data_IF_928044628114
#
_entry.id   IF_928044628114
#
_cell.length_a   1.000
_cell.length_b   1.000
_cell.length_c   1.000
_cell.angle_alpha   90.00
_cell.angle_beta   90.00
_cell.angle_gamma   90.00
#
_symmetry.space_group_name_H-M   'P 1'
#
loop_
_entity.id
_entity.type
_entity.pdbx_description
1 polymer ?
#
# COMPACT_ATOMS: atom_id res chain seq x y z
N UNK A 1 -28.14 2.23 -75.26
CA UNK A 1 -27.69 1.88 -75.88
C UNK A 1 -28.14 0.64 -77.33
N UNK A 2 -28.79 0.71 -78.45
CA UNK A 2 -29.97 0.68 -78.74
C UNK A 2 -29.19 -0.65 -79.11
N UNK A 3 -29.35 -1.76 -79.24
CA UNK A 3 -29.66 -2.99 -79.97
C UNK A 3 -29.94 -2.60 -81.82
N UNK A 4 -29.08 -2.22 -82.48
CA UNK A 4 -29.10 -2.56 -84.22
C UNK A 4 -29.44 -3.99 -83.94
N UNK A 5 -30.80 -4.50 -84.55
CA UNK A 5 -30.88 -5.37 -85.34
C UNK A 5 -30.51 -4.74 -86.56
N UNK A 6 -29.62 -6.25 -87.09
CA UNK A 6 -29.18 -5.88 -88.66
C UNK A 6 -30.74 -6.20 -89.32
N UNK A 7 -30.54 -5.29 -90.59
CA UNK A 7 -31.50 -5.62 -91.07
C UNK A 7 -31.29 -6.87 -92.11
N UNK A 8 -32.43 -7.81 -92.58
CA UNK A 8 -32.26 -9.28 -92.91
C UNK A 8 -32.32 -8.79 -94.05
N UNK A 9 -31.54 -8.61 -94.96
CA UNK A 9 -31.27 -7.83 -96.20
C UNK A 9 -29.72 -8.05 -96.61
N UNK A 10 -30.26 -9.57 -96.88
CA UNK A 10 -28.89 -10.20 -98.12
C UNK A 10 -28.94 -11.56 -97.74
N UNK A 11 -30.26 -12.02 -97.74
CA UNK A 11 -30.61 -13.19 -98.62
C UNK A 11 -31.42 -13.89 -99.36
N UNK A 12 -31.58 -12.88 -100.02
CA UNK A 12 -31.85 -12.50 -101.40
C UNK A 12 -30.80 -12.97 -103.00
N UNK A 13 -30.01 -13.32 -102.45
CA UNK A 13 -29.23 -14.28 -103.86
C UNK A 13 -28.56 -15.78 -103.34
N UNK A 14 -28.94 -16.19 -102.39
CA UNK A 14 -28.50 -17.55 -102.40
C UNK A 14 -29.65 -18.79 -101.94
N UNK A 15 -30.92 -19.27 -102.64
CA UNK A 15 -31.47 -19.91 -101.94
C UNK A 15 -32.24 -20.17 -101.26
N UNK A 16 -33.42 -21.02 -100.91
CA UNK A 16 -34.42 -21.28 -100.06
C UNK A 16 -33.37 -21.60 -98.50
N UNK A 17 -33.83 -21.01 -97.74
CA UNK A 17 -33.17 -20.82 -96.20
C UNK A 17 -33.36 -22.69 -95.68
N UNK A 18 -32.06 -23.33 -96.05
CA UNK A 18 -32.49 -24.53 -95.92
C UNK A 18 -32.14 -24.73 -93.97
N UNK A 19 -33.00 -25.81 -93.99
CA UNK A 19 -33.34 -25.90 -91.78
C UNK A 19 -32.03 -26.26 -91.47
N UNK A 20 -31.09 -26.55 -91.74
CA UNK A 20 -29.75 -26.69 -90.87
C UNK A 20 -29.44 -25.01 -90.98
N UNK A 21 -29.28 -24.20 -91.72
CA UNK A 21 -29.25 -22.63 -91.27
C UNK A 21 -30.11 -21.72 -90.28
N UNK A 22 -31.56 -22.35 -90.32
CA UNK A 22 -32.48 -21.75 -89.29
C UNK A 22 -31.91 -22.22 -87.95
N UNK A 23 -31.67 -23.87 -87.79
CA UNK A 23 -30.94 -24.39 -86.70
C UNK A 23 -29.49 -24.11 -85.95
N UNK A 24 -28.93 -23.77 -86.87
CA UNK A 24 -27.13 -23.10 -86.74
C UNK A 24 -27.85 -21.36 -86.03
N UNK A 25 -28.76 -20.63 -86.39
CA UNK A 25 -29.63 -19.14 -86.12
C UNK A 25 -29.58 -19.28 -84.65
N UNK A 26 -30.69 -20.75 -84.26
CA UNK A 26 -31.33 -20.77 -83.19
C UNK A 26 -29.96 -21.72 -82.37
N UNK A 27 -29.46 -22.34 -82.46
CA UNK A 27 -28.19 -22.48 -81.82
C UNK A 27 -27.40 -21.93 -81.43
N UNK A 28 -27.09 -20.25 -82.25
CA UNK A 28 -26.15 -19.96 -81.84
C UNK A 28 -26.71 -18.58 -80.65
N UNK A 29 -28.12 -18.29 -81.28
CA UNK A 29 -29.11 -17.74 -79.97
C UNK A 29 -29.24 -17.94 -78.62
N UNK A 30 -29.50 -19.35 -78.55
CA UNK A 30 -29.04 -20.29 -76.99
C UNK A 30 -28.31 -20.14 -76.79
N UNK A 31 -26.88 -20.45 -77.12
CA UNK A 31 -25.18 -20.10 -76.82
C UNK A 31 -24.94 -19.08 -76.29
N UNK A 32 -25.46 -17.36 -77.23
CA UNK A 32 -24.93 -16.67 -76.72
C UNK A 32 -25.92 -16.37 -75.57
N UNK A 33 -27.25 -16.46 -75.14
CA UNK A 33 -28.14 -16.36 -74.15
C UNK A 33 -27.72 -17.33 -72.90
N UNK A 34 -27.28 -18.34 -72.73
CA UNK A 34 -26.42 -19.31 -71.85
C UNK A 34 -24.94 -18.61 -71.24
N UNK A 35 -24.27 -18.08 -72.44
CA UNK A 35 -23.19 -17.40 -72.23
C UNK A 35 -24.21 -15.83 -71.90
N UNK A 36 -24.97 -15.02 -71.63
CA UNK A 36 -25.17 -14.24 -70.65
C UNK A 36 -25.56 -14.81 -69.64
N UNK A 37 -26.30 -15.81 -69.34
CA UNK A 37 -26.94 -16.26 -67.57
C UNK A 37 -25.58 -16.30 -67.11
N UNK A 38 -24.46 -17.14 -67.68
CA UNK A 38 -23.56 -17.70 -67.31
C UNK A 38 -22.73 -16.14 -66.60
N UNK A 39 -22.24 -15.38 -67.26
CA UNK A 39 -21.79 -14.36 -67.05
C UNK A 39 -22.40 -13.53 -65.29
N UNK A 40 -23.71 -13.13 -65.65
CA UNK A 40 -24.37 -13.05 -65.15
C UNK A 40 -24.48 -13.46 -63.40
N UNK A 41 -24.96 -15.14 -63.47
CA UNK A 41 -24.77 -15.58 -62.27
C UNK A 41 -23.04 -15.61 -61.78
N UNK A 42 -22.15 -15.47 -62.56
CA UNK A 42 -20.79 -15.31 -62.07
C UNK A 42 -20.45 -13.91 -61.32
N UNK A 43 -21.16 -12.87 -62.11
CA UNK A 43 -20.91 -12.00 -61.28
C UNK A 43 -21.61 -11.59 -59.68
N UNK A 44 -22.88 -12.50 -59.76
CA UNK A 44 -23.50 -12.23 -58.47
C UNK A 44 -22.67 -12.76 -57.53
N UNK A 45 -21.96 -14.31 -57.77
CA UNK A 45 -21.57 -14.73 -56.95
C UNK A 45 -20.02 -13.97 -56.32
N UNK A 46 -19.38 -13.36 -57.58
CA UNK A 46 -17.93 -12.53 -57.07
C UNK A 46 -18.62 -11.47 -56.38
N UNK A 47 -20.08 -11.06 -56.66
CA UNK A 47 -20.28 -9.32 -55.58
C UNK A 47 -20.94 -10.03 -53.89
N UNK A 48 -21.35 -11.09 -53.98
CA UNK A 48 -21.59 -11.52 -52.59
C UNK A 48 -20.14 -12.25 -51.94
N UNK A 49 -19.21 -13.17 -52.41
CA UNK A 49 -18.23 -13.23 -52.14
C UNK A 49 -17.15 -11.48 -51.70
N UNK A 50 -17.29 -10.83 -52.48
CA UNK A 50 -16.58 -9.72 -51.97
C UNK A 50 -17.03 -8.95 -51.45
N UNK A 51 -18.79 -8.60 -50.94
CA UNK A 51 -19.23 -8.47 -49.68
C UNK A 51 -18.89 -8.74 -48.67
N UNK A 52 -19.04 -10.67 -48.55
CA UNK A 52 -18.16 -11.54 -47.25
C UNK A 52 -17.19 -11.22 -47.16
N UNK A 53 -16.20 -11.02 -47.94
CA UNK A 53 -14.86 -10.54 -47.29
C UNK A 53 -15.12 -8.89 -46.92
N UNK A 54 -15.43 -8.06 -47.81
CA UNK A 54 -15.29 -6.79 -46.53
C UNK A 54 -15.94 -6.98 -45.76
N UNK A 55 -17.07 -7.63 -45.21
CA UNK A 55 -18.08 -7.60 -44.11
C UNK A 55 -16.90 -8.62 -42.61
N UNK A 56 -15.88 -9.20 -43.14
CA UNK A 56 -15.04 -9.95 -42.66
C UNK A 56 -14.11 -8.87 -42.14
N UNK A 57 -13.75 -8.47 -42.95
CA UNK A 57 -12.52 -6.72 -42.86
C UNK A 57 -12.91 -6.36 -41.80
N UNK A 58 -14.40 -5.38 -42.14
CA UNK A 58 -14.69 -4.51 -41.05
C UNK A 58 -15.16 -5.29 -39.66
N UNK A 59 -15.24 -6.44 -39.62
CA UNK A 59 -15.61 -7.08 -37.62
C UNK A 59 -13.79 -7.21 -37.60
N UNK A 60 -13.01 -7.93 -38.57
CA UNK A 60 -11.54 -7.79 -37.49
C UNK A 60 -11.06 -6.75 -37.27
N UNK A 61 -11.51 -5.59 -37.91
CA UNK A 61 -11.08 -4.28 -37.91
C UNK A 61 -11.81 -3.35 -36.50
N UNK A 62 -12.75 -4.09 -36.20
CA UNK A 62 -13.91 -3.74 -34.80
C UNK A 62 -13.25 -4.55 -33.74
N UNK A 63 -12.88 -5.65 -33.87
CA UNK A 63 -12.51 -6.59 -32.91
C UNK A 63 -11.27 -5.87 -32.35
N UNK A 64 -10.08 -6.02 -33.53
CA UNK A 64 -8.95 -5.08 -33.18
C UNK A 64 -9.02 -4.14 -32.24
N UNK A 65 -9.85 -2.84 -32.54
CA UNK A 65 -9.85 -1.52 -31.87
C UNK A 65 -10.48 -1.90 -30.80
N UNK A 66 -11.68 -3.04 -30.23
CA UNK A 66 -11.96 -3.53 -28.91
C UNK A 66 -11.43 -3.96 -28.09
N UNK A 67 -10.12 -4.88 -28.60
CA UNK A 67 -9.10 -5.46 -27.85
C UNK A 67 -8.16 -4.26 -27.11
N UNK A 68 -7.93 -3.66 -28.87
CA UNK A 68 -7.21 -2.01 -28.16
C UNK A 68 -7.65 -1.25 -27.05
N UNK A 69 -8.67 -1.11 -26.66
CA UNK A 69 -9.33 -0.09 -25.77
C UNK A 69 -9.69 -1.15 -24.51
N UNK A 70 -9.55 -2.17 -24.70
CA UNK A 70 -9.71 -3.00 -23.34
C UNK A 70 -8.38 -3.23 -23.01
N UNK A 71 -7.71 -3.52 -23.71
CA UNK A 71 -6.07 -3.33 -23.02
C UNK A 71 -5.67 -1.74 -22.57
N UNK A 72 -5.79 -1.03 -23.43
CA UNK A 72 -5.90 0.20 -22.76
C UNK A 72 -6.35 0.43 -21.33
N UNK A 73 -7.58 0.13 -21.54
CA UNK A 73 -8.24 0.07 -19.80
C UNK A 73 -8.08 -0.61 -18.82
N UNK A 74 -7.54 -1.89 -19.56
CA UNK A 74 -6.65 -2.74 -18.15
C UNK A 74 -5.43 -2.08 -17.86
N UNK A 75 -4.72 -1.80 -18.62
CA UNK A 75 -3.09 -1.20 -18.46
C UNK A 75 -3.46 0.23 -17.17
N UNK A 76 -4.96 1.16 -17.52
CA UNK A 76 -4.59 1.96 -16.84
C UNK A 76 -5.21 1.73 -15.71
N UNK A 77 -6.21 0.99 -15.54
CA UNK A 77 -7.14 0.14 -14.17
C UNK A 77 -5.83 -0.09 -13.58
N UNK A 78 -5.19 -1.32 -13.83
CA UNK A 78 -3.74 -1.58 -12.98
C UNK A 78 -2.62 -1.22 -12.59
N UNK A 79 -2.48 0.33 -13.06
CA UNK A 79 -1.81 1.17 -12.85
C UNK A 79 -2.29 2.19 -11.88
N UNK A 80 -3.40 3.02 -12.04
CA UNK A 80 -4.47 3.21 -10.68
C UNK A 80 -4.30 2.17 -9.84
N UNK A 81 -4.78 0.93 -9.87
CA UNK A 81 -4.53 -0.09 -8.66
C UNK A 81 -3.67 -0.44 -8.40
N UNK A 82 -2.30 -0.57 -8.99
CA UNK A 82 -1.61 -0.96 -8.22
C UNK A 82 -1.02 0.69 -7.40
N UNK A 83 -1.03 2.04 -7.96
CA UNK A 83 -0.99 3.34 -7.55
C UNK A 83 -1.27 3.38 -5.98
N UNK A 84 -2.50 2.79 -5.38
CA UNK A 84 -3.56 3.35 -4.40
C UNK A 84 -3.41 1.84 -3.70
N UNK A 85 -2.35 1.04 -4.14
CA UNK A 85 -2.42 -0.21 -3.37
C UNK A 85 -0.55 -0.05 -2.82
N UNK A 86 -0.14 0.24 -3.58
CA UNK A 86 1.59 1.25 -3.24
C UNK A 86 1.03 2.70 -1.86
N UNK A 87 0.55 3.25 -2.11
CA UNK A 87 -0.02 4.54 -0.79
C UNK A 87 -0.41 4.01 0.10
N UNK A 88 -1.59 2.45 -0.14
CA UNK A 88 -2.33 2.22 1.35
C UNK A 88 -1.00 1.33 2.40
N UNK A 89 -0.13 0.41 1.52
CA UNK A 89 0.79 -0.27 1.43
C UNK A 89 1.88 0.79 2.54
N UNK A 90 1.98 1.73 1.53
CA UNK A 90 2.96 2.93 2.41
C UNK A 90 2.93 3.51 3.74
N UNK A 91 1.61 4.05 3.70
CA UNK A 91 0.59 4.56 4.93
C UNK A 91 0.57 3.60 6.18
N UNK A 92 0.20 2.24 5.57
CA UNK A 92 0.50 0.96 7.01
C UNK A 92 1.81 0.88 7.71
N UNK A 93 2.87 0.75 6.54
CA UNK A 93 4.00 0.11 7.10
C UNK A 93 4.93 1.75 8.22
N UNK A 94 4.40 3.06 7.27
CA UNK A 94 4.34 4.10 8.14
C UNK A 94 3.86 4.29 10.00
N UNK A 95 2.80 3.96 9.06
CA UNK A 95 1.78 3.42 10.89
C UNK A 95 2.71 2.10 11.68
N UNK A 96 2.40 1.70 10.95
CA UNK A 96 3.26 0.09 12.01
C UNK A 96 4.80 0.83 12.37
N UNK A 97 5.49 1.15 11.74
CA UNK A 97 7.13 2.21 12.11
C UNK A 97 6.97 2.88 13.35
N UNK A 98 5.81 3.84 13.30
CA UNK A 98 5.57 4.38 14.56
C UNK A 98 5.13 3.71 15.43
N UNK A 99 4.32 2.79 15.61
CA UNK A 99 3.81 2.00 16.49
C UNK A 99 5.13 0.73 16.86
N UNK A 100 5.88 0.35 16.49
CA UNK A 100 7.40 -0.31 16.98
C UNK A 100 7.72 0.70 17.71
N UNK A 101 8.23 2.17 16.82
CA UNK A 101 9.51 3.06 17.42
C UNK A 101 8.58 3.72 19.03
N UNK A 102 7.40 3.42 19.09
CA UNK A 102 6.48 4.03 20.42
C UNK A 102 6.56 2.54 21.53
N UNK A 103 6.49 1.52 20.76
CA UNK A 103 6.60 0.08 21.73
C UNK A 103 8.10 0.22 22.12
N UNK A 104 9.23 0.46 21.09
CA UNK A 104 10.38 0.54 21.13
C UNK A 104 10.81 1.24 22.74
N UNK A 105 10.58 2.86 22.88
CA UNK A 105 11.24 3.77 23.50
C UNK A 105 10.66 3.25 24.95
N UNK A 106 9.11 3.10 25.12
CA UNK A 106 8.36 2.23 26.21
C UNK A 106 9.18 1.35 26.59
N UNK A 107 9.85 0.22 26.33
CA UNK A 107 10.28 -1.01 26.76
C UNK A 107 11.51 -0.44 26.84
N UNK A 108 12.33 0.34 26.54
CA UNK A 108 13.54 1.32 26.73
C UNK A 108 13.10 1.98 28.34
N UNK A 109 12.44 2.56 27.79
CA UNK A 109 12.62 3.45 29.65
C UNK A 109 12.29 2.88 30.74
N UNK A 110 11.35 1.06 30.67
CA UNK A 110 10.76 0.37 31.75
C UNK A 110 12.85 -0.22 31.81
N UNK A 111 12.97 -0.39 31.12
CA UNK A 111 14.52 -1.05 31.12
C UNK A 111 15.52 -0.53 31.92
N UNK A 112 15.53 0.95 31.45
CA UNK A 112 16.74 1.90 31.99
C UNK A 112 16.32 2.24 33.95
N UNK A 113 14.69 2.16 33.69
CA UNK A 113 14.14 2.18 35.54
C UNK A 113 14.73 0.76 35.93
N UNK A 114 14.54 -0.45 35.92
CA UNK A 114 14.85 -1.50 36.41
C UNK A 114 16.42 -1.60 36.07
N UNK A 115 16.97 -1.09 35.52
CA UNK A 115 18.50 -1.09 35.47
C UNK A 115 18.75 -0.30 36.78
N UNK A 116 18.58 1.21 36.68
CA UNK A 116 18.62 1.94 38.16
C UNK A 116 18.30 1.39 39.59
N UNK A 117 17.03 0.51 39.00
CA UNK A 117 16.58 -0.14 40.56
C UNK A 117 18.09 -1.21 41.16
N UNK A 118 18.39 -2.15 39.88
CA UNK A 118 19.36 -2.94 40.00
C UNK A 118 20.71 -2.51 41.13
N UNK A 119 21.45 -1.40 40.42
CA UNK A 119 22.16 -0.73 40.60
C UNK A 119 21.69 -0.28 42.11
N UNK A 120 20.46 0.43 42.56
CA UNK A 120 20.48 0.73 43.89
C UNK A 120 20.36 -0.34 44.54
N UNK A 121 19.71 -1.86 44.53
CA UNK A 121 19.93 -2.71 45.09
C UNK A 121 21.64 -3.12 45.36
N UNK A 122 22.10 -2.89 44.33
CA UNK A 122 23.56 -3.22 44.26
C UNK A 122 24.16 -2.44 45.50
N UNK A 123 24.10 -0.87 45.70
CA UNK A 123 24.60 -0.45 46.28
C UNK A 123 23.98 0.00 48.04
N UNK A 124 22.47 -0.70 47.97
CA UNK A 124 22.25 -1.02 49.31
C UNK A 124 22.67 -2.48 50.16
N UNK A 125 23.26 -3.60 49.17
CA UNK A 125 23.92 -4.90 49.77
C UNK A 125 25.18 -4.20 50.41
N UNK A 126 25.82 -2.76 49.57
CA UNK A 126 27.28 -2.04 50.11
C UNK A 126 27.09 -1.64 51.01
N UNK A 127 25.66 -0.88 51.54
CA UNK A 127 25.82 0.12 52.38
C UNK A 127 25.89 0.86 52.10
N UNK A 128 25.59 1.44 50.65
CA UNK A 128 26.48 2.52 50.53
C UNK A 128 24.86 3.68 50.17
N UNK A 129 24.23 4.24 51.04
CA UNK A 129 22.85 4.54 51.25
C UNK A 129 22.75 5.78 50.31
N UNK A 130 23.52 6.65 50.09
CA UNK A 130 23.06 7.73 49.60
C UNK A 130 23.33 7.41 47.91
N UNK A 131 24.23 6.22 47.83
CA UNK A 131 24.04 6.19 46.45
C UNK A 131 22.97 5.12 45.67
N UNK A 132 22.08 4.29 47.11
CA UNK A 132 21.24 3.72 46.71
C UNK A 132 20.04 4.56 46.63
N UNK A 133 19.99 5.78 47.23
CA UNK A 133 18.74 6.91 47.67
C UNK A 133 18.69 7.29 45.83
N UNK A 134 20.06 7.66 45.46
CA UNK A 134 19.68 8.33 44.38
C UNK A 134 19.79 7.60 42.74
N UNK A 135 20.03 6.24 43.03
CA UNK A 135 19.97 5.20 41.78
C UNK A 135 18.07 4.80 42.39
N UNK A 136 17.62 4.56 43.39
CA UNK A 136 16.19 4.47 43.13
C UNK A 136 14.69 5.67 43.30
N UNK A 137 15.84 6.86 42.98
CA UNK A 137 15.29 8.35 42.80
C UNK A 137 15.17 8.47 41.37
N UNK A 138 16.20 7.61 40.53
CA UNK A 138 16.14 7.53 38.99
C UNK A 138 15.74 6.64 38.79
N UNK A 139 15.12 5.65 39.18
CA UNK A 139 14.51 4.64 39.19
C UNK A 139 13.10 4.96 39.07
N UNK A 140 12.52 6.16 40.01
CA UNK A 140 11.10 6.37 40.05
C UNK A 140 10.71 7.40 38.89
N UNK A 141 12.05 8.28 38.16
CA UNK A 141 11.54 9.11 37.19
C UNK A 141 11.16 7.72 36.16
N UNK A 142 12.39 7.08 35.89
CA UNK A 142 12.00 5.78 34.73
C UNK A 142 10.59 4.99 35.09
N UNK A 143 10.24 5.09 36.03
CA UNK A 143 8.99 4.18 36.05
C UNK A 143 8.01 5.18 35.96
N UNK A 144 8.17 6.31 36.36
CA UNK A 144 7.05 7.73 36.18
C UNK A 144 6.86 7.34 34.45
N UNK A 145 8.08 7.61 33.56
CA UNK A 145 8.08 7.61 32.30
C UNK A 145 7.43 6.08 31.30
N UNK A 146 7.68 5.70 32.43
CA UNK A 146 7.37 3.89 31.96
C UNK A 146 5.68 3.61 32.21
N UNK A 147 4.86 4.43 33.35
CA UNK A 147 3.61 4.55 33.38
C UNK A 147 3.06 3.33 34.34
N UNK A 148 4.13 2.87 35.23
CA UNK A 148 4.90 1.70 36.13
C UNK A 148 4.06 2.39 37.74
N UNK A 149 2.89 2.13 37.79
CA UNK A 149 2.43 2.89 39.25
C UNK A 149 3.22 1.81 40.34
N UNK A 150 3.18 0.36 39.97
CA UNK A 150 3.60 -0.44 40.58
C UNK A 150 5.18 -0.16 41.33
N UNK A 151 5.59 0.08 39.84
CA UNK A 151 7.25 0.15 39.88
C UNK A 151 7.75 1.84 40.76
N UNK A 152 6.58 2.39 40.31
CA UNK A 152 7.23 3.87 41.22
C UNK A 152 6.91 3.77 42.78
N UNK A 153 5.75 2.92 43.47
CA UNK A 153 5.61 2.58 44.43
C UNK A 153 6.65 2.01 45.46
N UNK A 154 7.36 0.73 44.61
CA UNK A 154 8.32 0.52 44.94
C UNK A 154 9.59 1.32 45.19
N UNK A 155 10.22 2.05 44.49
CA UNK A 155 11.15 2.76 44.63
C UNK A 155 10.91 3.91 45.68
N UNK A 156 9.24 4.42 46.02
CA UNK A 156 9.57 5.85 46.53
C UNK A 156 9.24 5.26 48.09
N UNK A 157 8.84 3.79 48.60
CA UNK A 157 8.96 3.03 49.85
C UNK A 157 10.66 2.87 49.62
N UNK A 158 11.31 2.36 48.89
CA UNK A 158 12.59 2.32 49.39
C UNK A 158 13.63 3.52 49.45
N UNK A 159 13.39 4.57 48.81
CA UNK A 159 13.79 5.78 49.00
C UNK A 159 13.75 6.05 50.13
N UNK A 160 12.43 5.98 50.62
CA UNK A 160 12.17 6.62 52.18
C UNK A 160 12.66 5.94 53.46
N UNK A 161 13.42 4.57 52.83
CA UNK A 161 13.74 3.69 53.95
C UNK A 161 15.29 4.19 54.03
N UNK A 162 16.07 4.39 52.86
CA UNK A 162 17.29 4.13 52.57
C UNK A 162 17.49 5.69 53.07
N UNK A 163 16.86 6.92 52.52
CA UNK A 163 16.93 8.47 53.46
C UNK A 163 17.41 8.10 54.97
N UNK A 164 16.21 7.40 55.80
CA UNK A 164 16.13 7.04 57.03
C UNK A 164 18.24 6.63 57.66
N UNK A 165 18.11 6.06 56.90
CA UNK A 165 19.72 5.32 56.80
C UNK A 165 20.88 6.43 56.37
N UNK A 166 20.95 7.41 55.72
CA UNK A 166 21.68 8.22 55.49
C UNK A 166 22.13 9.32 56.61
N UNK A 167 23.35 8.96 56.94
CA UNK A 167 24.09 10.13 57.77
C UNK A 167 24.43 11.55 57.31
N UNK A 168 24.84 11.55 56.28
CA UNK A 168 24.91 12.82 55.39
C UNK A 168 24.49 12.49 54.14
N UNK A 169 24.33 13.95 53.23
CA UNK A 169 23.84 13.94 51.67
C UNK A 169 24.74 15.06 51.40
N UNK A 170 25.39 15.40 50.16
CA UNK A 170 25.65 15.98 49.46
C UNK A 170 24.24 17.14 48.80
N UNK A 171 24.78 18.26 48.67
CA UNK A 171 23.24 19.09 48.02
C UNK A 171 23.28 19.20 46.61
N UNK A 172 23.97 18.81 45.91
CA UNK A 172 23.95 18.17 44.82
C UNK A 172 23.22 17.35 44.38
N UNK A 173 23.33 15.81 45.23
CA UNK A 173 22.55 14.40 45.31
C UNK A 173 21.29 14.84 45.79
N UNK A 174 21.16 15.67 47.02
CA UNK A 174 19.56 16.48 47.52
C UNK A 174 18.85 17.07 46.41
N UNK A 175 19.81 17.78 45.44
CA UNK A 175 18.63 18.61 44.18
C UNK A 175 18.44 17.78 43.67
N UNK A 176 19.31 16.50 43.67
CA UNK A 176 18.54 15.84 42.02
C UNK A 176 18.06 14.94 42.73
N UNK A 177 17.67 13.87 43.95
CA UNK A 177 16.85 13.49 44.30
C UNK A 177 15.33 14.45 44.19
N UNK A 178 15.46 15.56 44.85
CA UNK A 178 14.27 16.18 44.77
C UNK A 178 13.82 16.73 43.51
N UNK A 179 14.66 16.77 42.05
CA UNK A 179 13.64 16.69 40.84
C UNK A 179 13.07 15.35 40.15
N UNK A 180 14.02 14.51 40.94
CA UNK A 180 12.90 12.72 40.97
C UNK A 180 11.68 12.81 41.18
N UNK A 181 11.06 13.46 42.56
CA UNK A 181 10.40 13.40 43.42
C UNK A 181 9.13 14.22 42.44
N UNK A 182 9.32 15.30 41.73
CA UNK A 182 8.20 15.62 40.61
C UNK A 182 7.35 14.66 40.65
N UNK A 183 8.17 13.59 39.38
CA UNK A 183 7.64 12.17 38.96
C UNK A 183 6.62 11.71 39.87
N UNK A 184 6.63 11.58 41.51
CA UNK A 184 5.71 11.08 42.23
C UNK A 184 3.98 11.16 41.86
N UNK A 185 3.38 10.32 41.66
CA UNK A 185 2.21 10.96 41.22
C UNK A 185 1.66 11.18 42.82
N UNK A 186 0.21 12.34 42.32
CA UNK A 186 -0.49 12.60 43.81
C UNK A 186 -0.98 11.71 44.88
N UNK A 187 -0.95 10.57 44.76
CA UNK A 187 -1.58 9.32 45.44
C UNK A 187 -0.49 9.11 46.16
N UNK A 188 0.44 9.36 45.98
CA UNK A 188 2.08 9.18 47.05
C UNK A 188 2.13 10.55 47.61
N UNK A 189 1.13 11.46 47.81
CA UNK A 189 1.64 12.56 47.95
C UNK A 189 2.05 12.52 49.46
N UNK A 190 1.46 11.99 50.37
CA UNK A 190 2.49 11.65 51.83
C UNK A 190 4.05 11.41 51.89
N UNK A 191 3.86 10.06 50.50
CA UNK A 191 5.50 9.38 50.77
C UNK A 191 6.31 10.51 50.39
N UNK A 192 5.76 11.01 49.64
CA UNK A 192 6.24 12.79 48.87
C UNK A 192 6.89 13.60 49.87
N UNK A 193 5.87 13.49 50.71
CA UNK A 193 6.43 14.99 51.83
C UNK A 193 7.27 14.37 52.88
N UNK A 194 7.05 12.85 53.40
CA UNK A 194 7.87 12.21 54.20
C UNK A 194 9.54 12.51 53.85
N UNK A 195 9.65 12.14 52.44
CA UNK A 195 11.08 12.25 51.71
C UNK A 195 11.39 13.53 51.83
N UNK A 196 10.38 14.84 51.58
CA UNK A 196 11.08 15.97 51.42
C UNK A 196 11.89 16.28 52.86
N UNK A 197 10.78 16.31 53.70
CA UNK A 197 11.12 16.62 55.29
C UNK A 197 12.37 15.74 55.41
N UNK A 198 12.60 14.62 55.41
CA UNK A 198 13.82 13.50 55.53
C UNK A 198 15.34 14.44 54.69
N UNK A 199 14.87 14.68 53.40
CA UNK A 199 16.09 15.58 52.69
C UNK A 199 16.26 16.73 53.39
N UNK A 200 15.19 18.02 54.22
CA UNK A 200 15.67 18.82 55.14
C UNK A 200 16.53 18.67 56.19
N UNK A 201 16.32 17.68 57.04
CA UNK A 201 16.69 17.03 58.12
C UNK A 201 18.57 16.46 57.58
N UNK A 202 18.85 16.09 56.90
CA UNK A 202 19.96 15.76 55.90
C UNK A 202 21.11 16.93 56.26
N UNK A 203 22.09 16.62 57.39
CA UNK A 203 23.19 17.02 57.10
C UNK A 203 24.17 17.14 56.03
N UNK A 204 25.10 18.00 55.54
CA UNK A 204 25.68 18.04 54.61
C UNK A 204 26.92 17.63 54.47
N UNK A 205 27.60 16.67 53.73
CA UNK A 205 28.75 15.92 53.31
C UNK A 205 30.06 17.08 53.66
N UNK A 206 30.56 17.33 54.97
CA UNK A 206 31.73 18.35 55.21
C UNK A 206 32.62 17.73 53.97
N UNK A 207 33.16 18.03 53.59
CA UNK A 207 34.44 18.00 52.83
C UNK A 207 35.83 18.04 53.49
N UNK A 208 36.31 17.03 54.33
CA UNK A 208 37.71 17.31 54.87
C UNK A 208 38.58 16.97 53.78
N UNK A 209 39.20 18.12 53.67
CA UNK A 209 40.29 18.32 52.87
C UNK A 209 41.84 17.09 52.90
#
# INVERSE_FOLDING_TARGET
MFVNFLPITNLAESGPLTWDMAKQIIQSQHTLAIYGITAVVGLAILVVAASWLWNLYLHKRKLQRAIESLRSEITTKAKEDFAKLTERVKDEVAEMKKQIEKSVAKRMTEFNAEKARLFALAADQSKLWERASFWWAEAIEGYAKAESEKGIRIAVDALNSRLGKCKKLGDGLKESIKKHLSFIPKILGEEKEQIEDKLKKLPEEIKEH
#
